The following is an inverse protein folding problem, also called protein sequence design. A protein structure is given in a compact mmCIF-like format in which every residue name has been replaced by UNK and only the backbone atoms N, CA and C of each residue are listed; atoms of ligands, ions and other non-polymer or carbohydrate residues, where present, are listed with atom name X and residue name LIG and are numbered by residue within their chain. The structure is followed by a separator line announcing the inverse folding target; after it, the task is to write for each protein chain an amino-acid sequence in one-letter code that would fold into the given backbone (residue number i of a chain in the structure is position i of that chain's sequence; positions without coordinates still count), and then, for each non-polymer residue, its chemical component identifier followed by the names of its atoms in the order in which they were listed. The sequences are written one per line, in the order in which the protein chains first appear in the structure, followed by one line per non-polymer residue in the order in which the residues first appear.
data_IF_634032770367
#
_entry.id   IF_634032770367
#
_cell.length_a   1.000
_cell.length_b   1.000
_cell.length_c   1.000
_cell.angle_alpha   90.00
_cell.angle_beta   90.00
_cell.angle_gamma   90.00
#
_symmetry.space_group_name_H-M   'P 1'
#
loop_
_entity.id
_entity.type
_entity.pdbx_description
1 polymer ?
#
# COMPACT_ATOMS: atom_id res chain seq x y z
N UNK A 1 39.57 -3.11 -33.30
CA UNK A 1 38.78 -3.97 -32.73
C UNK A 1 37.70 -3.49 -32.03
N UNK A 2 36.52 -3.18 -32.85
CA UNK A 2 35.18 -2.59 -32.65
C UNK A 2 34.68 -3.75 -31.85
N UNK A 3 34.11 -3.25 -30.48
CA UNK A 3 33.31 -3.87 -29.28
C UNK A 3 32.33 -3.31 -29.90
N UNK A 4 31.44 -4.52 -30.06
CA UNK A 4 29.91 -4.91 -29.98
C UNK A 4 29.29 -4.58 -28.12
N UNK A 5 28.49 -3.46 -27.92
CA UNK A 5 28.71 -3.73 -27.04
C UNK A 5 27.48 -4.18 -26.89
N UNK A 6 26.70 -5.62 -26.19
CA UNK A 6 25.71 -5.70 -26.50
C UNK A 6 24.84 -5.44 -25.24
N UNK A 7 23.97 -4.66 -25.96
CA UNK A 7 22.72 -4.08 -24.66
C UNK A 7 22.20 -5.34 -24.18
N UNK A 8 21.91 -5.95 -23.37
CA UNK A 8 20.87 -6.77 -23.03
C UNK A 8 19.78 -5.74 -22.78
N UNK A 9 18.57 -5.59 -23.39
CA UNK A 9 17.64 -5.09 -23.20
C UNK A 9 17.38 -6.25 -22.00
N UNK A 10 17.70 -5.68 -20.44
CA UNK A 10 16.69 -5.80 -19.46
C UNK A 10 15.27 -5.51 -20.09
N UNK A 11 14.28 -6.71 -20.03
CA UNK A 11 12.94 -6.71 -20.02
C UNK A 11 12.53 -6.45 -18.60
N UNK A 12 11.53 -5.31 -18.49
CA UNK A 12 11.32 -5.27 -17.07
C UNK A 12 9.88 -5.87 -17.54
N UNK A 13 10.73 -7.44 -16.90
CA UNK A 13 9.31 -8.32 -16.68
C UNK A 13 8.61 -7.78 -15.57
N UNK A 14 7.11 -7.15 -16.07
CA UNK A 14 6.17 -7.01 -15.10
C UNK A 14 5.74 -8.42 -14.11
N UNK A 15 5.96 -8.69 -13.03
CA UNK A 15 6.22 -9.96 -12.58
C UNK A 15 4.75 -9.63 -12.00
N UNK A 16 3.91 -9.50 -12.35
CA UNK A 16 2.45 -9.32 -12.19
C UNK A 16 1.97 -10.74 -11.58
N UNK A 17 1.21 -11.10 -10.28
CA UNK A 17 0.98 -11.91 -9.80
C UNK A 17 0.10 -11.96 -9.00
N UNK A 18 -1.11 -12.77 -8.73
CA UNK A 18 -2.05 -13.29 -8.03
C UNK A 18 -2.41 -13.26 -6.54
N UNK A 19 -3.26 -12.98 -5.85
CA UNK A 19 -3.73 -13.45 -4.56
C UNK A 19 -4.29 -14.55 -4.64
N UNK A 20 -3.53 -15.84 -4.30
CA UNK A 20 -4.20 -17.22 -4.68
C UNK A 20 -5.18 -17.47 -3.66
N UNK A 21 -5.84 -18.49 -3.91
CA UNK A 21 -7.09 -19.36 -3.27
C UNK A 21 -6.36 -20.03 -1.89
N UNK A 22 -5.82 -20.56 -1.43
CA UNK A 22 -5.26 -21.67 -0.77
C UNK A 22 -3.64 -21.48 -0.12
N UNK A 23 -3.68 -20.41 0.80
CA UNK A 23 -2.70 -20.11 1.25
C UNK A 23 -1.93 -20.49 2.65
N UNK A 24 -1.05 -20.78 3.03
CA UNK A 24 -0.17 -20.78 3.87
C UNK A 24 -0.12 -19.68 4.83
N UNK A 25 -0.38 -18.72 4.39
CA UNK A 25 -0.17 -17.07 5.43
C UNK A 25 -0.91 -16.17 4.84
N UNK A 26 -0.67 -14.90 5.84
CA UNK A 26 -1.45 -13.50 5.27
C UNK A 26 -0.09 -12.82 5.07
N UNK A 27 1.15 -13.28 4.79
CA UNK A 27 2.53 -12.97 4.54
C UNK A 27 2.50 -12.05 3.13
N UNK A 28 2.29 -10.75 2.28
CA UNK A 28 2.79 -10.32 1.00
C UNK A 28 4.08 -10.94 0.44
N UNK A 29 4.70 -10.76 1.39
CA UNK A 29 6.22 -11.27 1.18
C UNK A 29 6.68 -13.22 1.03
N UNK A 30 5.41 -14.05 1.24
CA UNK A 30 5.98 -14.77 0.81
C UNK A 30 5.59 -15.72 -0.22
N UNK A 31 6.13 -16.02 -1.59
CA UNK A 31 6.06 -16.56 -2.73
C UNK A 31 5.02 -17.32 -2.87
N UNK A 32 4.79 -18.53 -2.20
CA UNK A 32 3.95 -19.28 -2.18
C UNK A 32 2.74 -18.55 -1.39
N UNK A 33 2.50 -17.56 -1.43
CA UNK A 33 1.31 -17.19 -1.77
C UNK A 33 0.51 -16.66 -2.99
N UNK A 34 1.72 -16.28 -3.40
CA UNK A 34 1.08 -15.91 -4.97
C UNK A 34 0.79 -16.79 -5.92
N UNK A 35 0.60 -16.27 -7.25
CA UNK A 35 0.29 -17.47 -8.40
C UNK A 35 0.51 -16.64 -9.37
N UNK A 36 1.42 -17.14 -10.20
CA UNK A 36 2.35 -17.80 -10.01
C UNK A 36 3.21 -17.56 -8.78
N UNK A 37 4.18 -18.56 -8.37
CA UNK A 37 4.76 -18.21 -7.04
C UNK A 37 5.78 -17.32 -7.13
N UNK A 38 5.58 -16.15 -7.34
CA UNK A 38 6.41 -15.05 -7.45
C UNK A 38 5.49 -13.79 -6.49
N UNK A 39 6.88 -12.73 -5.71
CA UNK A 39 6.39 -11.77 -5.30
C UNK A 39 5.91 -10.50 -5.82
N UNK A 40 4.81 -10.10 -6.18
CA UNK A 40 4.86 -8.64 -6.62
C UNK A 40 5.44 -7.58 -5.86
N UNK A 41 6.95 -6.97 -6.35
CA UNK A 41 7.46 -5.93 -5.32
C UNK A 41 8.86 -5.63 -6.55
N UNK A 42 8.29 -4.49 -7.22
CA UNK A 42 8.80 -4.15 -8.09
C UNK A 42 8.23 -2.84 -9.24
N UNK A 43 8.34 -2.18 -9.50
CA UNK A 43 8.47 -0.24 -10.28
C UNK A 43 7.22 -0.61 -11.51
N UNK A 44 7.21 -2.26 -12.11
CA UNK A 44 6.27 -2.14 -13.19
C UNK A 44 5.43 -3.42 -12.68
N UNK A 45 6.06 -3.80 -11.19
CA UNK A 45 5.02 -5.09 -11.33
C UNK A 45 3.14 -4.89 -10.51
N UNK A 46 2.30 -5.85 -10.63
CA UNK A 46 1.32 -5.73 -10.63
C UNK A 46 0.66 -7.07 -9.59
N UNK A 47 -0.05 -6.43 -8.42
CA UNK A 47 -0.58 -7.02 -7.31
C UNK A 47 -2.15 -7.61 -7.40
N UNK A 48 -2.77 -8.68 -8.00
CA UNK A 48 -4.02 -8.68 -8.10
C UNK A 48 -4.73 -9.68 -7.15
N UNK A 49 -5.43 -8.85 -6.52
CA UNK A 49 -6.52 -9.59 -5.16
C UNK A 49 -8.13 -10.55 -6.29
N UNK A 50 -8.57 -11.63 -6.22
CA UNK A 50 -9.41 -12.02 -6.61
C UNK A 50 -9.98 -12.92 -5.52
N UNK A 51 -11.08 -13.82 -5.93
CA UNK A 51 -11.59 -14.45 -4.91
C UNK A 51 -10.52 -15.10 -3.72
N UNK A 52 -10.33 -15.04 -2.46
CA UNK A 52 -9.80 -16.00 -1.83
C UNK A 52 -10.22 -16.35 -0.33
N UNK A 53 -9.93 -17.44 0.24
CA UNK A 53 -10.64 -17.86 1.55
C UNK A 53 -9.41 -16.42 2.73
N UNK A 54 -8.39 -15.88 2.41
CA UNK A 54 -7.66 -15.31 3.55
C UNK A 54 -7.83 -13.75 3.09
N UNK A 55 -8.02 -12.98 3.52
CA UNK A 55 -8.31 -11.52 3.23
C UNK A 55 -7.72 -10.51 4.33
N UNK A 56 -6.64 -10.78 5.59
CA UNK A 56 -5.73 -10.39 6.33
C UNK A 56 -4.55 -10.26 6.01
N UNK A 57 -4.20 -9.38 5.05
CA UNK A 57 -2.82 -9.51 4.87
C UNK A 57 -1.82 -8.23 5.41
N UNK A 58 -0.61 -8.94 5.79
CA UNK A 58 0.80 -8.16 6.41
C UNK A 58 1.69 -8.19 5.52
N UNK A 59 2.24 -6.71 5.40
CA UNK A 59 3.38 -6.30 5.19
C UNK A 59 4.31 -5.81 5.98
N UNK A 60 5.86 -6.37 6.07
CA UNK A 60 6.62 -6.51 7.16
C UNK A 60 8.00 -6.08 6.33
N UNK A 61 8.05 -5.31 5.78
CA UNK A 61 8.98 -4.29 4.65
C UNK A 61 8.74 -3.23 3.75
N UNK A 62 9.67 -3.16 2.64
CA UNK A 62 9.25 -2.45 1.66
C UNK A 62 8.78 -3.05 0.35
N UNK A 63 7.75 -2.56 -0.03
CA UNK A 63 7.19 -3.35 -1.14
C UNK A 63 6.96 -2.28 -2.09
N UNK A 64 7.14 -2.62 -3.81
CA UNK A 64 6.93 -1.63 -4.55
C UNK A 64 5.96 -1.94 -5.33
N UNK A 65 5.12 -1.78 -6.17
CA UNK A 65 4.26 -1.84 -6.82
C UNK A 65 3.79 -0.91 -7.87
N UNK A 66 3.37 -1.37 -9.13
CA UNK A 66 2.86 -0.03 -10.30
C UNK A 66 1.34 -0.19 -9.96
N UNK A 67 0.75 -1.10 -9.49
CA UNK A 67 -0.71 -1.46 -9.43
C UNK A 67 -1.29 -2.53 -8.69
N UNK A 68 -2.49 -1.77 -8.01
CA UNK A 68 -3.02 -3.08 -7.60
C UNK A 68 -4.03 -3.30 -7.44
N UNK A 69 -4.52 -4.32 -8.27
CA UNK A 69 -6.35 -4.45 -8.69
C UNK A 69 -7.03 -5.60 -7.64
N UNK A 70 -8.32 -5.50 -7.43
CA UNK A 70 -9.18 -6.04 -6.77
C UNK A 70 -10.37 -6.02 -8.16
N UNK A 71 -10.29 -7.41 -8.56
CA UNK A 71 -10.82 -8.05 -9.61
C UNK A 71 -12.78 -7.96 -9.16
N UNK A 72 -13.61 -8.15 -10.12
CA UNK A 72 -15.03 -8.43 -9.53
C UNK A 72 -15.31 -9.96 -8.53
N UNK A 73 -14.27 -10.95 -8.70
CA UNK A 73 -14.46 -11.98 -7.90
C UNK A 73 -13.95 -11.85 -6.61
N UNK A 74 -13.20 -10.36 -5.89
CA UNK A 74 -12.57 -10.08 -4.60
C UNK A 74 -14.35 -9.55 -3.94
N UNK A 75 -14.99 -10.61 -3.74
CA UNK A 75 -16.27 -10.24 -3.29
C UNK A 75 -16.20 -10.15 -2.15
N UNK A 76 -15.00 -10.23 -1.10
CA UNK A 76 -15.08 -10.28 0.55
C UNK A 76 -13.76 -9.10 0.59
N UNK A 77 -13.65 -8.03 1.47
CA UNK A 77 -13.23 -6.79 1.43
C UNK A 77 -11.74 -7.44 2.09
N UNK A 78 -10.86 -7.00 1.27
CA UNK A 78 -9.15 -7.01 2.18
C UNK A 78 -8.40 -6.16 2.80
N UNK A 79 -8.29 -6.72 4.14
CA UNK A 79 -7.50 -5.86 4.65
C UNK A 79 -5.90 -5.47 4.44
N UNK A 80 -5.23 -4.74 3.82
CA UNK A 80 -3.82 -4.38 3.98
C UNK A 80 -3.08 -4.10 4.81
N UNK A 81 -2.30 -4.39 5.99
CA UNK A 81 -1.93 -3.92 7.04
C UNK A 81 -0.56 -4.23 6.84
N UNK A 82 0.44 -2.29 6.66
CA UNK A 82 1.62 -2.40 6.67
C UNK A 82 2.38 -2.22 8.07
N UNK A 83 2.46 -3.38 8.41
CA UNK A 83 3.17 -3.49 10.16
C UNK A 83 4.78 -3.09 10.33
N UNK A 84 4.61 -2.10 11.02
CA UNK A 84 6.46 -1.85 11.67
C UNK A 84 6.53 -3.25 12.23
N UNK A 85 7.59 -3.40 12.24
CA UNK A 85 8.53 -4.79 12.92
C UNK A 85 9.48 -4.16 13.95
N UNK A 86 9.99 -4.63 14.78
CA UNK A 86 11.18 -4.52 15.95
C UNK A 86 12.49 -4.72 14.68
N UNK A 87 12.37 -4.76 13.81
CA UNK A 87 13.88 -4.76 13.32
C UNK A 87 13.96 -3.74 12.29
N UNK A 88 13.10 -2.74 12.03
CA UNK A 88 12.58 -1.81 10.94
C UNK A 88 11.35 -0.90 11.76
N UNK A 89 12.41 0.80 10.99
CA UNK A 89 11.82 1.74 11.63
C UNK A 89 10.66 2.09 10.94
N UNK A 90 10.93 1.65 9.43
CA UNK A 90 9.67 1.91 8.99
C UNK A 90 9.46 0.84 8.09
N UNK A 91 8.27 0.46 7.90
CA UNK A 91 7.54 -0.15 6.50
C UNK A 91 6.62 0.20 5.56
N UNK A 92 7.05 0.48 4.24
CA UNK A 92 6.28 0.80 3.35
C UNK A 92 6.10 0.20 2.24
N UNK A 93 4.60 0.55 2.08
CA UNK A 93 3.63 -0.03 0.73
C UNK A 93 3.79 0.95 -0.36
N UNK A 94 4.74 1.40 -1.34
CA UNK A 94 4.60 2.28 -2.42
C UNK A 94 4.09 2.07 -3.57
N UNK A 95 2.86 2.48 -4.11
CA UNK A 95 2.01 2.14 -5.26
C UNK A 95 2.59 3.61 -5.97
N UNK A 96 2.71 2.87 -7.43
CA UNK A 96 2.85 3.87 -8.43
C UNK A 96 2.40 3.93 -9.41
N UNK A 97 2.53 4.75 -10.57
CA UNK A 97 1.98 4.15 -11.82
C UNK A 97 0.45 4.72 -11.89
N UNK A 98 -0.43 3.39 -11.95
CA UNK A 98 -1.53 3.30 -12.01
C UNK A 98 -2.50 3.17 -11.11
N UNK A 99 -1.63 3.07 -9.66
CA UNK A 99 -2.34 3.58 -8.20
C UNK A 99 -3.54 1.68 -8.07
N UNK A 100 -4.53 1.90 -7.83
CA UNK A 100 -5.63 1.10 -6.93
C UNK A 100 -6.74 1.07 -8.02
N UNK A 101 -7.13 -0.33 -8.42
CA UNK A 101 -8.40 -0.21 -9.45
C UNK A 101 -8.91 -1.07 -8.47
N UNK A 102 -10.16 -0.66 -8.02
CA UNK A 102 -11.10 -1.43 -7.02
C UNK A 102 -12.35 -1.54 -8.43
N UNK A 103 -12.10 -3.07 -8.59
CA UNK A 103 -13.18 -4.01 -9.61
C UNK A 103 -14.30 -4.68 -9.11
N UNK A 104 -14.45 -4.70 -7.55
CA UNK A 104 -14.98 -5.66 -6.53
C UNK A 104 -16.62 -5.71 -6.32
N UNK A 105 -16.61 -3.84 -6.45
CA UNK A 105 -18.17 -3.54 -5.86
C UNK A 105 -17.93 -3.68 -4.04
N UNK A 106 -16.88 -3.62 -3.40
CA UNK A 106 -16.83 -3.86 -1.81
C UNK A 106 -15.45 -3.12 -1.24
N UNK A 107 -15.86 -1.59 -0.36
CA UNK A 107 -14.73 -1.01 0.16
C UNK A 107 -13.67 -2.24 0.28
N UNK A 108 -12.62 -1.93 0.17
CA UNK A 108 -10.93 -2.10 0.14
C UNK A 108 -10.45 -1.26 1.33
N UNK A 109 -9.72 -2.06 1.93
CA UNK A 109 -9.11 -1.64 3.68
C UNK A 109 -7.74 -1.45 3.53
N UNK A 110 -6.94 -0.48 3.28
CA UNK A 110 -5.67 -0.61 3.92
C UNK A 110 -5.33 0.62 5.02
N UNK A 111 -4.11 0.00 5.75
CA UNK A 111 -4.24 0.28 7.33
C UNK A 111 -2.55 0.42 7.46
N UNK A 112 -2.04 1.68 8.23
CA UNK A 112 -0.66 1.96 7.98
C UNK A 112 -0.57 1.62 9.94
N UNK A 113 -0.28 1.07 10.60
CA UNK A 113 0.11 1.35 12.19
C UNK A 113 1.21 2.04 12.57
N UNK A 114 1.44 1.94 13.63
CA UNK A 114 2.40 2.47 14.29
C UNK A 114 2.75 1.43 15.40
N UNK A 115 3.81 1.33 16.27
CA UNK A 115 4.19 0.19 17.54
C UNK A 115 4.46 1.08 18.48
N UNK A 116 4.71 0.14 19.82
CA UNK A 116 5.26 0.70 20.66
C UNK A 116 7.20 1.07 20.57
N UNK A 117 7.55 0.90 20.03
CA UNK A 117 9.12 1.16 19.65
C UNK A 117 8.89 3.04 18.51
N UNK A 118 7.68 3.41 18.29
CA UNK A 118 7.77 4.71 17.71
C UNK A 118 7.71 4.45 16.32
N UNK A 119 7.93 3.04 16.15
CA UNK A 119 8.14 2.42 14.19
C UNK A 119 6.77 2.56 13.87
N UNK A 120 6.70 2.70 12.16
CA UNK A 120 5.59 2.86 11.87
C UNK A 120 5.28 2.25 10.18
N UNK A 121 4.52 2.06 9.60
CA UNK A 121 3.78 1.83 8.33
C UNK A 121 3.31 3.15 8.11
N UNK A 122 3.72 2.89 6.41
CA UNK A 122 3.50 4.13 5.23
C UNK A 122 2.89 3.21 4.33
N UNK A 123 1.43 3.77 3.32
CA UNK A 123 1.05 3.94 2.32
C UNK A 123 1.68 5.05 1.58
N UNK A 124 2.33 4.77 0.68
CA UNK A 124 3.15 5.80 -0.77
C UNK A 124 2.57 5.88 -1.77
N UNK A 125 1.76 6.64 -2.52
CA UNK A 125 1.29 6.81 -3.55
C UNK A 125 2.49 7.92 -4.62
N UNK A 126 2.89 7.74 -5.41
CA UNK A 126 3.89 7.83 -6.49
C UNK A 126 3.07 8.15 -8.00
N UNK A 127 4.14 8.86 -8.48
CA UNK A 127 4.06 9.01 -10.04
C UNK A 127 2.57 10.10 -10.21
N UNK A 128 2.10 8.96 -10.97
CA UNK A 128 0.47 9.04 -11.23
C UNK A 128 -0.28 8.42 -10.11
N UNK A 129 -0.16 7.87 -9.76
CA UNK A 129 -0.85 6.86 -8.66
C UNK A 129 -2.51 7.16 -8.32
N UNK A 130 -3.50 6.59 -8.42
CA UNK A 130 -4.37 6.86 -7.87
C UNK A 130 -5.03 6.11 -6.56
N UNK A 131 -5.61 6.72 -5.55
CA UNK A 131 -5.88 5.56 -4.21
C UNK A 131 -7.02 5.08 -4.82
N UNK A 132 -7.86 5.48 -5.86
CA UNK A 132 -8.92 4.26 -6.26
C UNK A 132 -10.26 4.81 -5.63
N UNK A 133 -11.29 4.54 -6.37
CA UNK A 133 -12.64 4.56 -5.47
C UNK A 133 -13.14 3.64 -4.68
N UNK A 134 -13.56 3.52 -3.75
CA UNK A 134 -14.12 2.00 -2.97
C UNK A 134 -12.75 1.41 -1.94
N UNK A 135 -12.13 2.70 -1.96
CA UNK A 135 -10.73 2.59 -1.00
C UNK A 135 -10.86 3.20 0.50
N UNK A 136 -10.79 2.39 1.83
CA UNK A 136 -10.69 3.19 2.75
C UNK A 136 -9.02 2.84 3.13
N UNK A 137 -8.55 4.00 3.85
CA UNK A 137 -7.10 3.93 4.42
C UNK A 137 -7.43 4.64 5.87
N UNK A 138 -7.29 3.47 6.89
CA UNK A 138 -6.69 3.69 8.08
C UNK A 138 -4.79 4.03 8.54
N UNK A 139 -4.83 5.32 9.02
CA UNK A 139 -3.44 5.90 10.26
C UNK A 139 -3.93 5.47 11.17
N UNK A 140 -2.79 4.79 12.38
CA UNK A 140 -2.93 4.77 13.55
C UNK A 140 -1.92 5.87 13.82
N UNK A 141 -2.66 6.55 15.54
CA UNK A 141 -1.59 7.22 16.00
C UNK A 141 -0.59 6.05 16.91
N UNK A 142 0.44 6.90 16.87
CA UNK A 142 2.26 6.53 18.01
C UNK A 142 1.28 6.35 19.26
N UNK A 143 2.17 4.63 19.34
CA UNK A 143 1.82 3.98 20.65
C UNK A 143 2.88 4.00 21.81
N UNK A 144 3.61 5.10 21.25
CA UNK A 144 4.49 5.85 22.67
C UNK A 144 4.27 7.06 22.91
N UNK A 145 4.72 7.59 24.50
CA UNK A 145 4.36 8.31 25.28
C UNK A 145 5.44 9.92 24.54
N UNK A 146 5.10 10.69 24.10
CA UNK A 146 5.61 12.25 23.96
C UNK A 146 5.45 12.20 22.34
N UNK A 147 6.71 13.34 22.29
CA UNK A 147 6.85 13.64 20.85
C UNK A 147 7.15 12.99 19.57
N UNK A 148 8.28 12.21 20.29
CA UNK A 148 9.48 10.95 19.83
C UNK A 148 8.58 10.03 18.90
N UNK A 149 7.34 9.32 19.03
CA UNK A 149 7.04 8.32 18.15
C UNK A 149 6.03 8.68 17.05
N UNK A 150 6.01 7.77 15.99
CA UNK A 150 5.50 8.31 14.75
C UNK A 150 4.48 7.24 14.85
N UNK A 151 2.98 7.85 13.97
CA UNK A 151 2.32 7.31 13.84
C UNK A 151 2.17 6.45 12.39
N UNK A 152 0.78 5.72 11.80
CA UNK A 152 1.12 5.21 10.60
C UNK A 152 1.03 7.05 9.69
N UNK A 153 1.12 6.52 8.32
CA UNK A 153 0.86 7.47 7.07
C UNK A 153 0.12 7.00 6.18
N UNK A 154 -0.17 8.11 5.13
CA UNK A 154 -0.45 7.78 3.41
C UNK A 154 -0.14 8.96 2.99
N UNK A 155 1.07 8.82 2.28
CA UNK A 155 1.69 9.91 1.49
C UNK A 155 1.45 9.70 0.13
N UNK A 156 0.88 11.39 -0.37
CA UNK A 156 0.87 11.43 -1.80
C UNK A 156 1.60 12.54 -2.62
N UNK A 157 2.36 11.90 -3.02
CA UNK A 157 3.75 12.19 -4.13
C UNK A 157 3.58 12.41 -5.55
N UNK A 158 4.24 13.20 -5.98
CA UNK A 158 4.46 14.25 -7.52
C UNK A 158 2.73 14.45 -7.92
N UNK A 159 2.31 13.55 -9.26
CA UNK A 159 1.17 13.87 -9.63
C UNK A 159 -0.14 12.92 -9.37
N UNK A 160 -0.18 12.56 -7.82
CA UNK A 160 -0.89 11.69 -7.59
C UNK A 160 -2.33 12.13 -7.24
N UNK A 161 -3.68 10.92 -7.01
CA UNK A 161 -4.86 11.46 -6.63
C UNK A 161 -5.26 10.33 -5.47
N UNK A 162 -6.04 11.15 -5.00
CA UNK A 162 -7.04 10.74 -3.47
C UNK A 162 -7.91 9.55 -4.27
N UNK A 163 -8.04 10.40 -5.65
CA UNK A 163 -9.86 10.18 -6.13
C UNK A 163 -10.98 9.93 -5.38
N UNK A 164 -11.56 9.19 -5.15
CA UNK A 164 -12.48 8.91 -4.21
C UNK A 164 -12.26 8.06 -2.95
N UNK A 165 -10.92 7.65 -2.50
CA UNK A 165 -10.65 7.20 -1.69
C UNK A 165 -11.03 7.43 0.15
N UNK A 166 -11.48 7.12 1.24
CA UNK A 166 -11.77 7.48 2.52
C UNK A 166 -10.73 7.63 3.53
N UNK A 167 -10.00 8.48 4.14
CA UNK A 167 -8.57 8.60 4.90
C UNK A 167 -9.27 8.81 6.45
N UNK A 168 -9.22 7.87 7.18
CA UNK A 168 -9.29 8.36 8.43
C UNK A 168 -7.81 8.20 9.29
N UNK A 169 -7.85 9.05 10.05
CA UNK A 169 -6.33 9.79 10.46
C UNK A 169 -6.84 9.69 12.11
N UNK A 170 -6.39 8.35 12.90
CA UNK A 170 -6.06 8.39 14.54
C UNK A 170 -5.52 9.39 15.45
N UNK A 171 -5.90 9.81 16.30
CA UNK A 171 -5.66 10.09 17.35
C UNK A 171 -4.00 9.67 17.53
N UNK A 172 -2.77 10.10 18.62
CA UNK A 172 -2.06 9.23 19.68
C UNK A 172 -2.99 8.75 20.30
N UNK A 173 -2.29 7.76 20.07
CA UNK A 173 -2.64 6.49 21.30
C UNK A 173 -2.54 6.50 23.09
N UNK A 174 -1.32 7.38 22.76
CA UNK A 174 -1.09 7.98 24.46
C UNK A 174 -0.81 9.52 24.86
N UNK A 175 -0.79 10.24 25.91
CA UNK A 175 -0.50 11.93 26.14
C UNK A 175 0.62 11.72 25.20
N UNK A 176 1.16 13.18 24.79
CA UNK A 176 1.99 13.64 23.59
C UNK A 176 2.20 12.53 22.69
N UNK A 177 1.99 11.83 22.57
CA UNK A 177 2.11 10.57 21.08
C UNK A 177 1.16 11.54 19.43
N UNK A 178 2.11 11.26 18.67
CA UNK A 178 1.93 12.24 17.40
C UNK A 178 0.49 11.39 16.77
N UNK A 179 -0.52 11.79 16.30
CA UNK A 179 -1.47 11.31 15.31
C UNK A 179 -0.69 10.52 14.09
N UNK A 180 -1.82 9.42 13.73
CA UNK A 180 -1.02 9.14 12.06
C UNK A 180 -2.07 10.22 11.38
N UNK A 181 -1.03 10.63 10.59
CA UNK A 181 -1.23 11.87 9.11
C UNK A 181 -1.83 11.04 8.15
N UNK A 182 -2.19 12.27 7.22
CA UNK A 182 -1.81 12.22 5.99
C UNK A 182 -1.15 13.44 5.71
N UNK A 183 0.28 12.95 4.66
CA UNK A 183 1.31 14.10 4.46
C UNK A 183 1.26 14.16 2.83
N UNK A 184 0.67 15.08 2.58
CA UNK A 184 1.16 15.72 1.08
C UNK A 184 2.04 16.30 0.62
N UNK A 185 2.75 15.82 -0.37
CA UNK A 185 4.11 16.57 -0.73
C UNK A 185 3.73 17.59 -2.29
N UNK A 186 2.85 17.41 -2.97
CA UNK A 186 2.43 18.21 -4.00
C UNK A 186 0.88 18.12 -4.42
N UNK A 187 0.53 18.63 -5.32
CA UNK A 187 -0.50 19.46 -5.70
C UNK A 187 -1.71 18.15 -5.99
N UNK A 188 -2.72 18.30 -5.07
CA UNK A 188 -4.09 17.76 -5.21
C UNK A 188 -4.75 18.06 -6.51
N UNK A 189 -5.31 17.41 -7.38
CA UNK A 189 -7.16 17.89 -8.00
C UNK A 189 -8.27 16.75 -6.82
N UNK A 190 -7.93 17.68 -6.27
CA UNK A 190 -9.38 17.45 -5.30
C UNK A 190 -10.70 17.56 -6.21
N UNK A 191 -11.42 16.78 -6.39
CA UNK A 191 -13.06 16.80 -6.84
C UNK A 191 -13.75 18.36 -6.25
N UNK A 192 -14.08 18.96 -7.33
CA UNK A 192 -14.62 20.22 -7.24
C UNK A 192 -16.33 20.35 -5.42
N UNK A 193 -15.50 20.93 -4.96
CA UNK A 193 -16.79 20.81 -3.86
C UNK A 193 -18.23 20.77 -4.02
N UNK A 194 -19.04 19.80 -3.16
CA UNK A 194 -20.18 20.14 -3.52
C UNK A 194 -20.62 21.45 -2.98
N UNK A 195 -21.52 22.58 -3.88
CA UNK A 195 -22.02 23.75 -3.56
C UNK A 195 -23.21 22.94 -2.09
N UNK A 196 -23.55 23.98 -1.34
CA UNK A 196 -24.81 23.69 -0.53
C UNK A 196 -26.01 24.27 -1.15
#
# INVERSE_FOLDING_TARGET
MSFVCLVTIQTSRSESAIWSLSRTSGDWNTAANWTPATVPNGFSDAATFGFSNLHDISIEGFVIVRQITFTPAATTAYTITIQPTTLMFNNILTIRGNGIANNSGVTQNFVAKGNALGYYGSITFGDSATAGSETAFTTFGAAVAGEGGFGGFVTFESTTSAADGSFTNNGGLVAGGRGGAGKQISSMHLPPAIPP
#
